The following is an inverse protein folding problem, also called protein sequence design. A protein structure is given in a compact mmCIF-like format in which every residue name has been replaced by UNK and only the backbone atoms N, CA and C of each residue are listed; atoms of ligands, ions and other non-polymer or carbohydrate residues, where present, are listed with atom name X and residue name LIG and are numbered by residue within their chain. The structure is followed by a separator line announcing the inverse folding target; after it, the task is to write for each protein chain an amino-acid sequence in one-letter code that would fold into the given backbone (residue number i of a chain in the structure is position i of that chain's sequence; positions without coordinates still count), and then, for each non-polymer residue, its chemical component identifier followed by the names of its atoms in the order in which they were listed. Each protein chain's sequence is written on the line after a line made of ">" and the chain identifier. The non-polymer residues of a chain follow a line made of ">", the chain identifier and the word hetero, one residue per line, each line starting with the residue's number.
data_IF_027293672797
#
_entry.id   IF_027293672797
#
_cell.length_a   1.000
_cell.length_b   1.000
_cell.length_c   1.000
_cell.angle_alpha   90.00
_cell.angle_beta   90.00
_cell.angle_gamma   90.00
#
_symmetry.space_group_name_H-M   'P 1'
#
loop_
_entity.id
_entity.type
_entity.pdbx_description
1 polymer ?
#
# COMPACT_ATOMS: atom_id res chain seq x y z
N UNK A 1 -16.10 6.90 -16.12
CA UNK A 1 -15.77 5.83 -14.87
C UNK A 1 -14.38 6.14 -14.54
N UNK A 2 -14.22 5.84 -13.42
CA UNK A 2 -12.77 6.20 -12.89
C UNK A 2 -11.46 5.23 -12.74
N UNK A 3 -10.57 5.04 -13.42
CA UNK A 3 -9.57 4.48 -13.79
C UNK A 3 -9.33 3.67 -13.09
N UNK A 4 -9.29 2.05 -12.48
CA UNK A 4 -9.16 1.46 -11.15
C UNK A 4 -7.63 1.48 -11.11
N UNK A 5 -6.80 2.06 -11.83
CA UNK A 5 -5.43 1.98 -11.66
C UNK A 5 -5.38 3.62 -11.17
N UNK A 6 -5.59 4.03 -11.13
CA UNK A 6 -6.22 5.84 -10.50
C UNK A 6 -6.73 5.57 -8.85
N UNK A 7 -7.46 4.63 -8.63
CA UNK A 7 -8.17 4.32 -7.19
C UNK A 7 -7.07 3.77 -6.28
N UNK A 8 -6.27 2.76 -7.01
CA UNK A 8 -5.38 2.17 -6.68
C UNK A 8 -4.42 3.48 -5.75
N UNK A 9 -3.53 3.79 -6.44
CA UNK A 9 -2.44 4.54 -6.39
C UNK A 9 -3.41 6.26 -5.48
N UNK A 10 -4.78 6.64 -5.33
CA UNK A 10 -5.59 7.01 -4.55
C UNK A 10 -5.15 6.10 -3.23
N UNK A 11 -5.48 5.24 -2.75
CA UNK A 11 -5.87 4.34 -1.66
C UNK A 11 -4.21 3.88 -1.09
N UNK A 12 -3.14 3.94 -1.86
CA UNK A 12 -1.82 3.71 -1.34
C UNK A 12 -1.41 5.20 -0.72
N UNK A 13 -2.14 6.40 -1.76
CA UNK A 13 -1.70 7.86 -1.40
C UNK A 13 -1.98 8.19 0.12
N UNK A 14 -3.39 7.95 0.55
CA UNK A 14 -4.02 7.66 1.63
C UNK A 14 -3.10 6.85 3.07
N UNK A 15 -2.16 5.55 2.68
CA UNK A 15 -1.43 5.07 3.96
C UNK A 15 -0.50 6.05 4.32
N UNK A 16 0.31 6.81 3.14
CA UNK A 16 1.67 7.82 3.20
C UNK A 16 1.01 9.01 3.61
N UNK A 17 -0.24 9.27 3.78
CA UNK A 17 -0.62 10.53 4.04
C UNK A 17 -0.47 10.83 5.04
N UNK A 18 -1.01 12.22 6.00
CA UNK A 18 -1.23 12.22 7.46
C UNK A 18 -1.87 11.44 7.72
N UNK A 19 -3.11 10.34 7.00
CA UNK A 19 -4.28 9.65 8.06
C UNK A 19 -3.12 8.80 8.29
N UNK A 20 -2.63 8.03 7.55
CA UNK A 20 -1.69 6.87 7.71
C UNK A 20 -2.98 5.34 7.31
N UNK A 21 -4.12 5.44 7.40
CA UNK A 21 -4.92 4.59 7.43
C UNK A 21 -5.74 4.69 6.01
N UNK A 22 -6.03 3.27 5.70
CA UNK A 22 -7.31 3.33 4.73
C UNK A 22 -8.16 1.98 5.29
N UNK A 23 -9.54 2.81 5.18
CA UNK A 23 -10.34 1.34 5.55
C UNK A 23 -11.20 0.52 4.40
N UNK A 24 -11.00 -0.54 4.17
CA UNK A 24 -11.44 -1.72 3.49
C UNK A 24 -12.46 -2.45 3.71
N UNK A 25 -13.74 -2.18 3.87
CA UNK A 25 -14.95 -2.37 4.16
C UNK A 25 -14.82 -2.90 5.32
N UNK A 26 -15.09 -3.80 6.30
CA UNK A 26 -15.15 -4.01 7.66
C UNK A 26 -13.30 -4.29 8.38
N UNK A 27 -11.92 -3.60 7.29
CA UNK A 27 -10.73 -4.46 7.31
C UNK A 27 -9.90 -2.88 7.77
N UNK A 28 -9.09 -2.35 8.22
CA UNK A 28 -8.25 -1.38 8.37
C UNK A 28 -6.66 -2.14 8.34
N UNK A 29 -6.27 -1.11 7.02
CA UNK A 29 -4.81 -1.28 7.20
C UNK A 29 -3.97 -0.30 7.32
N UNK A 30 -2.74 -0.16 7.97
CA UNK A 30 -2.39 0.83 8.82
C UNK A 30 -0.91 0.95 8.27
N UNK A 31 -0.29 2.42 8.19
CA UNK A 31 0.92 2.59 7.59
C UNK A 31 1.91 1.19 8.73
N UNK A 32 1.66 1.02 10.07
CA UNK A 32 2.46 0.10 10.70
C UNK A 32 2.32 -1.07 9.91
N UNK A 33 0.96 -1.57 9.70
CA UNK A 33 1.60 -2.85 9.10
C UNK A 33 2.08 -3.05 7.81
N UNK A 34 1.87 -2.20 7.02
CA UNK A 34 3.07 -1.92 5.50
C UNK A 34 4.64 -1.97 6.27
N UNK A 35 4.89 -1.31 7.20
CA UNK A 35 6.21 -1.50 7.58
C UNK A 35 6.47 -2.59 8.65
N UNK A 36 5.85 -3.41 9.20
CA UNK A 36 5.66 -4.71 9.22
C UNK A 36 5.75 -5.68 7.97
N UNK A 37 5.52 -5.31 7.48
CA UNK A 37 5.17 -6.46 6.48
C UNK A 37 6.43 -6.23 4.98
N UNK A 38 6.77 -5.00 5.46
CA UNK A 38 8.42 -4.45 4.51
C UNK A 38 9.75 -4.99 4.87
N UNK A 39 9.90 -5.35 6.38
CA UNK A 39 10.46 -5.93 7.25
C UNK A 39 10.43 -7.73 7.19
N UNK A 40 9.59 -8.01 7.01
CA UNK A 40 9.70 -9.64 6.96
C UNK A 40 10.28 -10.34 5.94
N UNK A 41 10.85 -11.09 6.26
CA UNK A 41 11.39 -11.96 5.07
C UNK A 41 10.20 -12.44 3.94
N UNK A 42 10.37 -12.63 3.08
CA UNK A 42 9.97 -13.50 1.67
C UNK A 42 8.14 -12.72 1.45
N UNK A 43 8.02 -11.11 1.46
CA UNK A 43 6.90 -10.81 1.06
C UNK A 43 6.96 -9.97 0.08
N UNK A 44 5.61 -9.62 -0.33
CA UNK A 44 5.41 -9.53 -1.92
C UNK A 44 5.98 -7.54 -1.60
N UNK A 45 6.03 -7.00 -0.93
CA UNK A 45 6.71 -5.74 -0.48
C UNK A 45 7.98 -5.58 0.27
N UNK A 46 8.74 -4.54 -0.36
CA UNK A 46 10.10 -4.20 -0.32
C UNK A 46 9.75 -2.72 0.74
N UNK A 47 10.91 -2.58 1.34
CA UNK A 47 10.90 -1.28 2.08
C UNK A 47 11.07 0.09 1.17
N UNK A 48 11.53 -0.11 -0.04
CA UNK A 48 11.12 1.17 -0.36
C UNK A 48 9.84 1.43 -0.94
N UNK A 49 8.75 0.63 -1.20
CA UNK A 49 7.71 0.50 -1.42
C UNK A 49 6.64 1.36 -0.27
N UNK A 50 7.02 1.48 1.31
CA UNK A 50 6.88 2.06 2.31
C UNK A 50 6.98 3.37 2.73
N UNK A 51 8.53 3.51 2.57
CA UNK A 51 9.29 4.05 3.37
C UNK A 51 9.90 5.17 2.06
N UNK A 52 9.81 6.69 2.17
CA UNK A 52 10.21 7.82 0.96
C UNK A 52 9.51 6.85 -0.34
N UNK A 53 8.45 6.34 -0.93
CA UNK A 53 7.70 6.43 -1.39
C UNK A 53 7.65 7.23 -2.73
N UNK A 54 8.32 6.53 -4.02
CA UNK A 54 7.85 7.39 -5.09
C UNK A 54 5.80 7.23 -5.67
N UNK A 55 5.83 8.97 -5.44
CA UNK A 55 4.51 8.66 -5.78
C UNK A 55 3.95 8.30 -7.22
N UNK A 56 4.94 8.32 -8.23
CA UNK A 56 4.59 8.18 -9.75
C UNK A 56 5.08 6.23 -9.79
N UNK A 57 5.78 5.93 -8.85
CA UNK A 57 6.06 4.29 -8.76
C UNK A 57 4.94 3.10 -9.17
N UNK A 58 4.01 3.07 -9.72
CA UNK A 58 2.84 2.41 -10.46
C UNK A 58 2.89 0.81 -9.66
N UNK A 59 4.80 0.46 -9.53
CA UNK A 59 4.39 -0.93 -9.55
C UNK A 59 4.55 -1.17 -7.42
N UNK A 60 5.13 -0.11 -7.46
CA UNK A 60 4.48 -0.12 -5.71
C UNK A 60 3.43 0.21 -5.26
N UNK A 61 2.35 0.58 -6.03
CA UNK A 61 0.96 0.58 -5.83
C UNK A 61 0.42 -1.05 -6.33
N UNK A 62 1.02 -1.68 -7.46
CA UNK A 62 0.61 -2.99 -7.88
C UNK A 62 0.90 -3.92 -6.73
N UNK A 63 2.03 -4.01 -6.17
CA UNK A 63 2.49 -5.08 -5.02
C UNK A 63 1.61 -4.73 -3.63
N UNK A 64 1.57 -3.04 -3.26
CA UNK A 64 0.75 -2.79 -2.24
C UNK A 64 -0.75 -4.03 -2.19
N UNK A 65 -1.56 -3.84 -3.81
CA UNK A 65 -2.79 -4.54 -3.74
C UNK A 65 -2.38 -5.93 -4.38
N UNK A 66 -1.62 -6.89 -4.10
CA UNK A 66 -1.20 -7.72 -4.20
C UNK A 66 -2.19 -8.52 -3.38
N UNK A 67 -2.60 -10.01 -3.53
CA UNK A 67 -3.36 -10.70 -2.57
C UNK A 67 -3.18 -11.15 -1.81
N UNK A 68 -1.22 -11.77 -1.85
CA UNK A 68 -0.23 -11.95 -0.94
C UNK A 68 -0.18 -11.30 0.48
N UNK A 69 -0.57 -10.07 -0.11
CA UNK A 69 -0.33 -8.41 0.82
C UNK A 69 -1.82 -9.03 1.64
N UNK A 70 -3.39 -8.81 0.91
CA UNK A 70 -4.42 -8.34 1.40
C UNK A 70 -4.66 -9.86 2.46
N UNK A 71 -4.57 -11.20 2.16
CA UNK A 71 -4.87 -12.20 2.78
C UNK A 71 -4.06 -12.13 4.35
#
# INVERSE_FOLDING_TARGET
>A
VQDPKHAKKTARNQLHSGAKLLVLGNNVMLYRHLLTLAQAKNHAIYIRDVVNVDKQDDGAAYRLFHSDVLE
#
